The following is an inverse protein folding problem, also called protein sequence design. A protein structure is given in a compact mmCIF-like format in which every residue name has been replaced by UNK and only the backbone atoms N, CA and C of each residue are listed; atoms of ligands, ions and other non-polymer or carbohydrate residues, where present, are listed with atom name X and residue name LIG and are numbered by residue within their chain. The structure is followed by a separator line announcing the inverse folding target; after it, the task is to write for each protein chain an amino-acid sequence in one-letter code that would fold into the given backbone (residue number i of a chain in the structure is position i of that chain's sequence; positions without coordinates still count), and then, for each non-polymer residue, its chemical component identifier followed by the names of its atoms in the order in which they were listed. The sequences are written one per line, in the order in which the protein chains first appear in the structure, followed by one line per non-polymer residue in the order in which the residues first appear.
data_IF_747898439952
#
_entry.id   IF_747898439952
#
_cell.length_a   1.000
_cell.length_b   1.000
_cell.length_c   1.000
_cell.angle_alpha   90.00
_cell.angle_beta   90.00
_cell.angle_gamma   90.00
#
_symmetry.space_group_name_H-M   'P 1'
#
loop_
_entity.id
_entity.type
_entity.pdbx_description
1 polymer ?
#
# COMPACT_ATOMS: atom_id res chain seq x y z
N UNK A 1 9.44 -5.43 -2.43
CA UNK A 1 9.66 -5.50 -3.61
C UNK A 1 8.24 -5.67 -4.45
N UNK A 2 7.14 -6.16 -3.84
CA UNK A 2 5.77 -6.39 -4.19
C UNK A 2 5.03 -5.00 -4.48
N UNK A 3 4.90 -4.25 -3.33
CA UNK A 3 4.39 -2.66 -3.36
C UNK A 3 4.63 -2.43 -5.16
N UNK A 4 5.86 -2.20 -5.05
CA UNK A 4 6.94 -1.49 -6.26
C UNK A 4 5.94 -1.98 -7.41
N UNK A 5 5.97 -3.56 -7.50
CA UNK A 5 5.42 -3.83 -8.93
C UNK A 5 3.38 -3.82 -9.14
N UNK A 6 2.86 -3.64 -7.91
CA UNK A 6 1.88 -3.50 -7.70
C UNK A 6 1.39 -2.10 -8.26
N UNK A 7 2.21 -1.05 -8.24
CA UNK A 7 1.99 0.01 -8.86
C UNK A 7 2.23 0.35 -10.40
N UNK A 8 2.77 -0.68 -10.63
CA UNK A 8 3.35 -0.65 -11.97
C UNK A 8 2.69 -1.72 -13.25
N UNK A 9 2.30 -2.77 -12.66
CA UNK A 9 1.29 -2.96 -13.34
C UNK A 9 -0.14 -3.20 -13.14
N UNK A 10 -0.87 -2.52 -12.58
CA UNK A 10 -2.41 -2.35 -12.98
C UNK A 10 -2.58 -1.16 -13.52
N UNK A 11 -1.55 -0.28 -13.69
CA UNK A 11 -2.08 1.39 -14.17
C UNK A 11 -2.94 2.37 -12.90
N UNK A 12 -3.06 1.91 -11.71
CA UNK A 12 -3.71 2.05 -10.53
C UNK A 12 -3.11 3.28 -10.13
N UNK A 13 -3.40 4.62 -10.39
CA UNK A 13 -3.30 6.08 -10.21
C UNK A 13 -3.10 6.35 -8.81
N UNK A 14 -3.64 5.76 -8.19
CA UNK A 14 -4.44 5.92 -6.62
C UNK A 14 -4.32 3.99 -5.64
N UNK A 15 -3.80 4.45 -5.05
CA UNK A 15 -3.44 2.99 -3.93
C UNK A 15 -3.64 2.82 -2.39
N UNK A 16 -4.43 1.38 -2.28
CA UNK A 16 -4.97 1.32 -0.43
C UNK A 16 -3.98 1.01 0.06
N UNK A 17 -3.97 0.60 1.06
CA UNK A 17 -2.38 -0.08 1.58
C UNK A 17 -3.25 -0.30 2.92
N UNK A 18 -3.34 -2.07 2.86
CA UNK A 18 -4.08 -1.79 4.98
C UNK A 18 -3.22 -3.07 5.39
N UNK A 19 -2.37 -2.41 6.48
CA UNK A 19 -1.48 -3.49 6.95
C UNK A 19 -1.68 -3.24 8.68
N UNK A 20 -1.29 -4.31 9.54
CA UNK A 20 -1.49 -4.41 10.81
C UNK A 20 -1.29 -3.24 11.71
N UNK A 21 -1.07 -2.59 12.84
CA UNK A 21 -0.71 -1.79 13.11
C UNK A 21 0.74 -1.47 13.22
N UNK A 22 1.40 -2.67 13.93
CA UNK A 22 2.26 -3.12 14.38
C UNK A 22 3.67 -2.88 13.25
N UNK A 23 2.86 -3.04 12.12
CA UNK A 23 3.52 -3.37 10.37
C UNK A 23 3.92 -2.34 10.01
N UNK A 24 2.32 -1.34 10.16
CA UNK A 24 2.51 0.16 10.09
C UNK A 24 3.80 0.92 10.96
N UNK A 25 3.72 0.60 12.06
CA UNK A 25 4.72 1.52 12.99
C UNK A 25 6.05 1.20 12.32
N UNK A 26 6.52 0.01 11.86
CA UNK A 26 7.49 -0.51 11.52
C UNK A 26 8.12 0.20 10.58
N UNK A 27 7.24 0.04 9.53
CA UNK A 27 6.60 0.99 7.86
C UNK A 27 7.16 2.36 8.19
N UNK A 28 6.43 2.68 8.84
CA UNK A 28 6.61 4.59 9.45
C UNK A 28 8.19 5.05 9.68
N UNK A 29 9.15 3.86 10.24
CA UNK A 29 10.65 4.73 10.36
C UNK A 29 11.19 4.10 9.71
N UNK A 30 10.85 3.72 8.27
CA UNK A 30 11.55 3.59 7.17
C UNK A 30 11.24 3.61 5.62
N UNK A 31 10.03 2.96 5.60
CA UNK A 31 9.36 2.52 4.08
C UNK A 31 8.54 3.58 3.47
N UNK A 32 8.05 3.68 3.94
CA UNK A 32 6.86 4.61 4.22
C UNK A 32 7.07 6.04 2.94
N UNK A 33 7.78 6.96 3.17
CA UNK A 33 8.52 7.98 2.65
C UNK A 33 9.21 7.49 1.32
N UNK A 34 9.37 6.50 1.54
CA UNK A 34 9.89 5.77 -0.05
C UNK A 34 8.68 5.29 -0.74
N UNK A 35 7.63 4.77 -0.45
CA UNK A 35 6.06 4.49 -0.82
C UNK A 35 5.86 5.66 -1.28
N UNK A 36 6.10 6.59 -0.82
CA UNK A 36 4.96 7.62 -0.71
C UNK A 36 5.66 8.59 -2.29
N UNK A 37 6.96 8.39 -2.18
CA UNK A 37 7.70 8.75 -3.45
C UNK A 37 7.75 7.54 -4.35
N UNK A 38 7.71 6.55 -4.43
CA UNK A 38 7.20 5.85 -5.14
C UNK A 38 6.12 6.01 -6.17
N UNK A 39 4.53 5.86 -5.09
CA UNK A 39 3.77 6.36 -5.88
C UNK A 39 3.66 7.95 -6.68
N UNK A 40 4.29 8.78 -6.39
CA UNK A 40 4.14 10.13 -6.98
C UNK A 40 5.39 10.33 -7.89
N UNK A 41 6.49 9.68 -8.41
CA UNK A 41 6.86 8.98 -9.13
C UNK A 41 6.08 8.40 -10.53
N UNK A 42 4.86 7.62 -10.37
CA UNK A 42 4.31 6.59 -10.85
C UNK A 42 2.85 7.61 -11.59
N UNK A 43 3.08 8.97 -11.01
CA UNK A 43 1.49 9.69 -10.49
C UNK A 43 0.16 9.05 -10.08
N UNK A 44 1.34 8.00 -9.09
CA UNK A 44 0.14 7.82 -8.08
C UNK A 44 -0.26 8.11 -6.70
N UNK A 45 -1.41 7.81 -6.11
CA UNK A 45 -1.16 8.20 -4.93
C UNK A 45 -1.47 7.05 -3.82
N UNK A 46 -0.80 7.20 -2.58
CA UNK A 46 -0.75 5.96 -1.96
C UNK A 46 -1.20 6.16 -0.65
N UNK A 47 -2.12 5.47 0.04
CA UNK A 47 -2.75 5.99 1.50
C UNK A 47 -3.05 4.77 1.94
N UNK A 48 -2.15 4.73 3.47
CA UNK A 48 -2.09 3.46 4.56
C UNK A 48 -2.82 3.61 5.62
N UNK A 49 -3.74 2.13 5.35
CA UNK A 49 -4.94 1.90 6.20
C UNK A 49 -4.20 1.24 7.45
N UNK A 50 -4.73 1.48 8.70
CA UNK A 50 -4.40 0.10 9.89
C UNK A 50 -5.61 -0.76 9.69
N UNK A 51 -5.43 -2.16 9.99
CA UNK A 51 -6.41 -2.85 10.39
C UNK A 51 -5.82 -4.05 11.67
N UNK A 52 -6.23 -3.93 12.86
CA UNK A 52 -5.67 -5.04 13.82
C UNK A 52 -6.31 -6.29 13.61
N UNK A 53 -7.76 -6.50 13.18
CA UNK A 53 -7.45 -7.43 12.51
C UNK A 53 -6.80 -8.44 11.50
N UNK A 54 -6.15 -7.68 11.08
CA UNK A 54 -4.88 -8.44 9.59
C UNK A 54 -3.82 -8.89 10.49
N UNK A 55 -3.57 -9.81 9.67
CA UNK A 55 -2.18 -10.35 10.42
C UNK A 55 -1.37 -9.82 10.31
N UNK A 56 0.10 -9.93 11.11
CA UNK A 56 1.30 -8.78 11.48
C UNK A 56 1.72 -9.08 10.27
N UNK A 57 1.61 -10.68 9.29
CA UNK A 57 2.12 -10.90 7.66
C UNK A 57 1.73 -10.39 6.35
N UNK A 58 0.37 -10.08 6.74
CA UNK A 58 -0.43 -9.92 5.43
C UNK A 58 -0.75 -8.56 5.42
N UNK A 59 -0.50 -8.16 4.23
CA UNK A 59 -0.67 -6.82 3.45
C UNK A 59 -2.04 -7.36 2.60
N UNK A 60 -3.11 -6.18 2.71
CA UNK A 60 -4.10 -6.05 2.17
C UNK A 60 -4.25 -4.89 0.96
N UNK A 61 -4.00 -5.18 -0.36
CA UNK A 61 -4.18 -3.88 -1.25
C UNK A 61 -5.66 -3.94 -1.95
N UNK A 62 -5.75 -1.96 -1.76
CA UNK A 62 -7.30 -1.79 -2.27
C UNK A 62 -7.25 -0.33 -3.27
N UNK A 63 -8.23 -1.11 -4.85
CA UNK A 63 -8.40 0.18 -5.63
C UNK A 63 -9.21 1.27 -4.78
N UNK A 64 -8.89 2.54 -4.16
CA UNK A 64 -9.19 3.63 -3.41
C UNK A 64 -10.38 3.61 -4.77
N UNK A 65 -10.22 3.70 -5.96
CA UNK A 65 -11.56 4.43 -6.80
C UNK A 65 -12.98 3.42 -7.02
N UNK A 66 -12.47 2.19 -6.62
CA UNK A 66 -13.72 0.83 -7.30
C UNK A 66 -14.01 0.10 -5.43
N UNK A 67 -13.07 0.35 -4.45
CA UNK A 67 -13.18 -0.34 -3.75
C UNK A 67 -12.72 -1.95 -3.64
N UNK A 68 -12.24 -2.65 -4.45
CA UNK A 68 -11.63 -3.57 -4.79
C UNK A 68 -10.41 -4.21 -4.00
N UNK A 69 -10.30 -5.07 -3.62
CA UNK A 69 -9.29 -5.72 -3.62
C UNK A 69 -8.71 -6.09 -4.31
N UNK A 70 -7.16 -5.81 -4.32
CA UNK A 70 -6.07 -5.76 -5.47
C UNK A 70 -5.52 -7.82 -5.22
N UNK A 71 -5.88 -8.40 -5.43
CA UNK A 71 -5.15 -9.68 -5.37
C UNK A 71 -3.34 -9.75 -6.18
N UNK A 72 -2.48 -9.83 -5.97
CA UNK A 72 -1.07 -10.07 -5.85
C UNK A 72 -0.15 -11.22 -5.91
#
# INVERSE_FOLDING_TARGET
RAIKRLITVDNHEQLEVVVHPQMNDYLTRGDKGLLERLAKNWKGEVTFKQNDELHLNSFEFYSPSNGKKIEW
#
